data_IF_102838355519
#
_entry.id   IF_102838355519
#
_cell.length_a   1.000
_cell.length_b   1.000
_cell.length_c   1.000
_cell.angle_alpha   90.00
_cell.angle_beta   90.00
_cell.angle_gamma   90.00
#
_symmetry.space_group_name_H-M   'P 1'
#
loop_
_entity.id
_entity.type
_entity.pdbx_description
1 polymer ?
#
# COMPACT_ATOMS: atom_id res chain seq x y z
N UNK A 1 -14.43 -8.83 10.99
CA UNK A 1 -14.67 -10.17 10.82
C UNK A 1 -14.33 -10.56 9.29
N UNK A 2 -14.25 -9.95 7.99
CA UNK A 2 -13.89 -10.51 6.72
C UNK A 2 -12.46 -10.62 6.77
N UNK A 3 -11.62 -10.35 7.42
CA UNK A 3 -10.40 -10.06 7.29
C UNK A 3 -9.77 -11.65 7.75
N UNK A 4 -10.46 -11.84 9.00
CA UNK A 4 -10.02 -12.95 9.89
C UNK A 4 -10.53 -14.11 8.77
N UNK A 5 -11.54 -13.90 8.69
CA UNK A 5 -12.53 -15.35 7.67
C UNK A 5 -11.04 -15.38 6.36
N UNK A 6 -10.64 -14.59 5.47
CA UNK A 6 -10.14 -14.38 4.44
C UNK A 6 -8.24 -15.03 4.90
N UNK A 7 -8.47 -15.13 6.15
CA UNK A 7 -6.90 -15.40 7.07
C UNK A 7 -6.84 -16.35 7.23
N UNK A 8 -8.19 -17.40 7.79
CA UNK A 8 -8.50 -18.85 8.51
C UNK A 8 -8.75 -19.60 7.17
N UNK A 9 -9.25 -19.07 6.12
CA UNK A 9 -9.37 -19.81 4.51
C UNK A 9 -8.25 -19.92 4.01
N UNK A 10 -7.17 -18.67 3.68
CA UNK A 10 -5.66 -19.08 3.50
C UNK A 10 -4.96 -19.57 4.31
N UNK A 11 -5.27 -19.76 5.33
CA UNK A 11 -4.05 -20.85 6.41
C UNK A 11 -4.93 -22.18 5.97
N UNK A 12 -6.17 -22.70 5.93
CA UNK A 12 -6.38 -23.85 6.05
C UNK A 12 -6.69 -24.53 4.02
N UNK A 13 -6.60 -23.59 3.02
CA UNK A 13 -6.53 -24.20 1.51
C UNK A 13 -5.08 -24.23 1.44
N UNK A 14 -4.25 -23.72 2.58
CA UNK A 14 -2.57 -23.94 1.66
C UNK A 14 -2.22 -22.93 1.19
N UNK A 15 -3.29 -21.23 1.09
CA UNK A 15 -2.90 -20.43 0.30
C UNK A 15 -1.58 -19.55 0.53
N UNK A 16 -1.39 -19.38 2.28
CA UNK A 16 -0.17 -19.27 2.67
C UNK A 16 0.99 -19.62 2.32
N UNK A 17 0.80 -20.55 2.38
CA UNK A 17 1.76 -21.92 2.27
C UNK A 17 2.71 -21.80 0.83
N UNK A 18 1.95 -21.43 0.07
CA UNK A 18 1.81 -20.86 -1.59
C UNK A 18 2.15 -19.72 -1.73
N UNK A 19 1.65 -18.78 -1.24
CA UNK A 19 2.48 -17.70 -1.01
C UNK A 19 3.79 -17.80 -0.57
N UNK A 20 4.10 -18.05 0.71
CA UNK A 20 5.27 -18.11 1.20
C UNK A 20 6.27 -18.71 0.21
N UNK A 21 5.93 -19.89 -0.56
CA UNK A 21 6.92 -20.63 -1.29
C UNK A 21 7.50 -19.43 -2.38
N UNK A 22 6.35 -18.90 -2.61
CA UNK A 22 6.73 -18.01 -3.83
C UNK A 22 7.59 -16.95 -3.43
N UNK A 23 7.20 -16.17 -2.28
CA UNK A 23 8.51 -15.26 -1.77
C UNK A 23 9.87 -16.19 -0.88
N UNK A 24 9.87 -17.05 -0.53
CA UNK A 24 10.62 -17.25 0.45
C UNK A 24 12.20 -17.55 -0.79
N UNK A 25 12.04 -17.68 -1.77
CA UNK A 25 13.45 -17.93 -2.62
C UNK A 25 13.49 -16.97 -3.37
N UNK A 26 13.09 -16.06 -3.32
CA UNK A 26 13.50 -14.55 -4.17
C UNK A 26 14.78 -13.74 -3.84
N UNK A 27 15.10 -13.85 -2.05
CA UNK A 27 16.22 -13.19 -1.60
C UNK A 27 16.49 -13.76 -0.08
N UNK A 28 17.80 -13.90 -0.05
CA UNK A 28 18.01 -13.93 1.41
C UNK A 28 18.09 -12.76 2.56
N UNK A 29 18.14 -11.33 1.77
CA UNK A 29 18.04 -10.68 2.29
C UNK A 29 16.40 -9.99 2.98
N UNK A 30 16.89 -10.02 4.38
CA UNK A 30 14.65 -9.51 4.61
C UNK A 30 15.01 -8.48 4.93
N UNK A 31 15.69 -7.01 4.63
CA UNK A 31 15.20 -5.97 3.90
C UNK A 31 14.85 -5.63 2.76
N UNK A 32 15.38 -6.53 1.43
CA UNK A 32 15.02 -6.79 0.49
C UNK A 32 13.53 -7.55 0.28
N UNK A 33 13.34 -8.55 1.21
CA UNK A 33 11.72 -9.19 1.39
C UNK A 33 10.61 -8.05 2.14
N UNK A 34 11.19 -7.65 2.96
CA UNK A 34 10.18 -6.63 3.40
C UNK A 34 9.73 -5.87 2.19
N UNK A 35 10.47 -5.03 1.61
CA UNK A 35 10.14 -4.21 0.32
C UNK A 35 9.36 -4.99 -0.67
N UNK A 36 9.39 -5.76 -0.89
CA UNK A 36 8.56 -7.07 -1.66
C UNK A 36 7.43 -7.45 -1.42
N UNK A 37 7.41 -8.20 -0.11
CA UNK A 37 6.33 -8.23 0.55
C UNK A 37 5.46 -7.87 1.75
N UNK A 38 5.88 -7.00 2.74
CA UNK A 38 5.62 -5.90 3.07
C UNK A 38 4.64 -5.01 2.56
N UNK A 39 5.78 -3.95 1.96
CA UNK A 39 5.39 -2.82 1.35
C UNK A 39 4.46 -3.50 -0.14
N UNK A 40 4.55 -4.22 -1.26
CA UNK A 40 4.42 -4.04 -2.47
C UNK A 40 3.72 -5.31 -2.81
N UNK A 41 3.21 -6.31 -2.11
CA UNK A 41 2.21 -7.24 -1.80
C UNK A 41 1.25 -6.54 -1.02
N UNK A 42 1.83 -6.26 0.74
CA UNK A 42 0.59 -5.18 1.28
C UNK A 42 0.06 -4.54 0.60
N UNK A 43 0.98 -3.31 -0.55
CA UNK A 43 -0.46 -2.45 -1.34
C UNK A 43 -1.11 -2.98 -2.11
N UNK A 44 -1.22 -4.14 -2.48
CA UNK A 44 -2.10 -4.76 -3.70
C UNK A 44 -2.99 -5.38 -2.86
N UNK A 45 -2.70 -5.78 -1.47
CA UNK A 45 -3.89 -6.58 -1.03
C UNK A 45 -4.28 -5.07 -0.14
N UNK A 46 -3.86 -4.10 0.21
CA UNK A 46 -4.31 -2.70 0.58
C UNK A 46 -5.65 -2.42 -0.78
N UNK A 47 -5.34 -2.08 -1.57
CA UNK A 47 -5.88 -1.82 -2.98
C UNK A 47 -6.76 -2.69 -3.42
N UNK A 48 -7.10 -4.15 -3.21
CA UNK A 48 -8.00 -5.01 -3.54
C UNK A 48 -8.74 -5.07 -2.49
N UNK A 49 -8.51 -4.75 -1.21
CA UNK A 49 -9.80 -5.63 0.36
C UNK A 49 -9.76 -4.41 1.45
N UNK A 50 -8.63 -3.96 1.40
CA UNK A 50 -8.57 -1.96 2.28
C UNK A 50 -9.02 -2.62 3.80
N UNK A 51 -9.47 -1.68 4.87
CA UNK A 51 -9.70 -1.85 6.24
C UNK A 51 -8.83 -2.25 6.89
N UNK A 52 -7.37 -2.24 6.61
CA UNK A 52 -6.46 -3.11 8.05
C UNK A 52 -6.48 -4.20 7.36
N UNK A 53 -6.92 -4.98 6.23
CA UNK A 53 -6.15 -6.46 5.45
C UNK A 53 -4.99 -6.51 5.36
N UNK A 54 -4.03 -5.69 4.96
CA UNK A 54 -2.55 -6.02 5.04
C UNK A 54 -1.93 -6.34 6.75
N UNK A 55 -2.59 -5.72 7.43
CA UNK A 55 -1.66 -6.07 8.55
C UNK A 55 -2.33 -7.35 8.95
N UNK A 56 -3.77 -8.21 8.45
CA UNK A 56 -4.30 -9.37 9.09
C UNK A 56 -3.56 -10.15 7.74
N UNK A 57 -2.72 -10.02 6.82
CA UNK A 57 -2.78 -11.08 5.98
C UNK A 57 -1.10 -11.05 5.90
N UNK A 58 -0.66 -9.69 5.23
CA UNK A 58 0.53 -9.87 5.12
C UNK A 58 1.43 -9.81 6.66
N UNK A 59 1.07 -9.73 7.63
CA UNK A 59 1.79 -9.71 9.27
C UNK A 59 2.16 -11.24 9.79
N UNK A 60 0.81 -12.35 9.20
CA UNK A 60 1.29 -13.59 9.43
C UNK A 60 2.19 -14.06 8.26
N UNK A 61 2.33 -13.59 6.97
CA UNK A 61 3.13 -14.47 6.11
C UNK A 61 4.20 -13.77 6.12
N UNK A 62 4.18 -12.96 6.64
CA UNK A 62 6.27 -11.93 7.19
C UNK A 62 6.69 -13.05 8.23
N UNK A 63 5.69 -13.29 9.26
CA UNK A 63 5.76 -14.27 10.61
C UNK A 63 6.39 -15.72 9.98
N UNK A 64 5.61 -16.29 9.00
CA UNK A 64 6.08 -17.63 8.00
C UNK A 64 7.18 -17.42 7.67
N UNK A 65 8.02 -16.01 7.25
CA UNK A 65 9.16 -15.95 6.08
C UNK A 65 9.72 -16.10 7.51
N UNK A 66 9.36 -16.31 8.62
CA UNK A 66 10.59 -15.96 9.83
C UNK A 66 11.16 -14.47 10.34
N UNK A 67 10.15 -13.15 9.90
CA UNK A 67 10.26 -11.99 10.64
C UNK A 67 9.96 -12.07 12.45
N UNK A 68 10.35 -11.15 13.45
CA UNK A 68 9.69 -11.83 14.64
C UNK A 68 7.95 -11.13 14.12
N UNK A 69 7.62 -11.52 15.32
CA UNK A 69 5.95 -10.94 15.06
C UNK A 69 5.38 -9.68 15.09
N UNK A 70 6.23 -8.90 16.43
CA UNK A 70 5.78 -7.29 16.11
C UNK A 70 6.82 -6.56 15.55
N UNK A 71 7.90 -6.88 14.44
CA UNK A 71 8.09 -6.45 13.20
C UNK A 71 7.16 -6.74 11.68
N UNK A 72 6.44 -7.61 11.85
CA UNK A 72 5.42 -8.49 11.20
C UNK A 72 4.51 -6.96 11.10
N UNK A 73 3.71 -7.10 12.47
CA UNK A 73 3.06 -6.32 12.21
C UNK A 73 3.31 -4.84 12.57
N UNK A 74 4.10 -4.37 12.40
CA UNK A 74 4.70 -3.14 12.71
C UNK A 74 4.11 -2.61 10.95
N UNK A 75 5.34 -3.25 10.10
CA UNK A 75 5.77 -3.26 8.92
C UNK A 75 4.22 -3.53 8.12
N UNK A 76 3.45 -4.47 8.26
CA UNK A 76 1.73 -4.67 8.35
C UNK A 76 0.94 -3.47 8.46
N UNK A 77 1.35 -2.92 9.50
CA UNK A 77 0.63 -1.60 9.37
C UNK A 77 1.32 0.01 9.06
N UNK A 78 2.36 -0.25 8.66
CA UNK A 78 3.24 1.06 7.91
C UNK A 78 2.77 1.00 6.49
N UNK A 79 2.48 -0.09 5.90
CA UNK A 79 2.22 0.09 4.45
C UNK A 79 1.09 0.50 3.83
N UNK A 80 0.19 0.23 4.97
CA UNK A 80 -1.11 1.37 4.76
C UNK A 80 -1.44 2.69 4.69
N UNK A 81 0.17 3.15 4.93
CA UNK A 81 -0.02 4.75 4.67
C UNK A 81 0.12 5.39 3.15
N UNK A 82 0.49 4.79 2.41
CA UNK A 82 0.82 5.34 0.79
C UNK A 82 -0.64 4.72 0.22
N UNK A 83 -1.61 3.51 0.33
CA UNK A 83 -2.32 3.05 -0.72
C UNK A 83 -3.88 3.32 0.16
N UNK A 84 -4.05 4.07 1.06
CA UNK A 84 -4.94 4.07 1.99
C UNK A 84 -6.08 4.43 1.63
N UNK A 85 -5.89 5.86 0.50
CA UNK A 85 -6.82 6.31 0.07
C UNK A 85 -7.54 5.69 -0.80
N UNK A 86 -6.87 4.91 -1.20
CA UNK A 86 -7.31 3.95 -2.53
C UNK A 86 -7.49 2.44 -2.34
N UNK A 87 -7.55 2.07 -1.10
CA UNK A 87 -7.81 0.89 -0.34
C UNK A 87 -8.90 0.52 -0.77
N UNK A 88 -9.59 -0.76 -0.83
CA UNK A 88 -10.67 -1.27 -1.19
C UNK A 88 -11.69 -0.48 -2.56
N UNK A 89 -10.58 -0.76 -3.68
CA UNK A 89 -10.65 -0.30 -4.61
C UNK A 89 -11.75 1.12 -4.97
N UNK A 90 -10.77 1.78 -4.32
CA UNK A 90 -10.96 3.35 -3.64
C UNK A 90 -12.05 3.56 -3.11
N UNK A 91 -13.11 2.65 -2.26
CA UNK A 91 -14.09 2.78 -1.47
C UNK A 91 -13.57 4.50 -0.65
N UNK A 92 -12.43 4.42 0.12
CA UNK A 92 -12.17 5.34 0.32
C UNK A 92 -12.43 6.81 0.03
N UNK A 93 -11.92 6.84 -1.62
CA UNK A 93 -12.65 8.24 -2.16
C UNK A 93 -14.11 8.34 -2.45
N UNK A 94 -14.88 7.15 -2.86
CA UNK A 94 -15.62 7.01 -3.66
C UNK A 94 -17.21 7.32 -2.65
N UNK A 95 -16.60 6.72 -1.24
CA UNK A 95 -17.78 6.40 -0.36
C UNK A 95 -17.99 7.45 0.11
N UNK A 96 -16.51 7.70 1.17
CA UNK A 96 -15.75 8.33 2.09
C UNK A 96 -16.11 10.09 1.66
N UNK A 97 -15.09 10.26 0.39
CA UNK A 97 -15.40 12.16 0.06
C UNK A 97 -16.76 11.66 -0.38
N UNK A 98 -16.70 11.21 -1.56
CA UNK A 98 -18.49 11.11 -2.66
C UNK A 98 -19.87 11.09 -1.90
N UNK A 99 -19.63 10.66 -0.52
CA UNK A 99 -20.95 10.87 0.56
C UNK A 99 -20.60 11.36 1.49
N UNK A 100 -19.28 12.04 1.68
CA UNK A 100 -18.84 13.22 2.50
C UNK A 100 -19.27 14.78 2.76
N UNK A 101 -19.39 14.45 1.18
CA UNK A 101 -19.58 16.29 0.95
C UNK A 101 -20.96 16.37 0.47
N UNK A 102 -21.82 17.53 0.50
CA UNK A 102 -22.92 17.84 0.00
C UNK A 102 -22.57 18.46 -1.18
N UNK A 103 -23.04 17.34 -2.43
CA UNK A 103 -22.71 17.23 -3.36
C UNK A 103 -24.19 18.58 -4.01
N UNK A 104 -25.37 18.74 -3.33
CA UNK A 104 -26.22 19.52 -3.85
C UNK A 104 -25.76 21.29 -3.94
N UNK A 105 -25.77 21.12 -2.36
CA UNK A 105 -25.21 22.85 -2.12
C UNK A 105 -23.84 23.57 -2.79
N UNK A 106 -22.83 21.62 -3.15
CA UNK A 106 -21.75 22.26 -3.72
C UNK A 106 -21.62 22.53 -5.23
N UNK A 107 -22.31 21.64 -5.82
CA UNK A 107 -22.84 21.84 -7.32
C UNK A 107 -23.57 23.49 -7.67
N UNK A 108 -24.54 24.02 -6.74
CA UNK A 108 -24.83 25.47 -6.76
C UNK A 108 -23.64 25.92 -6.86
N UNK A 109 -22.56 26.23 -6.28
CA UNK A 109 -21.24 27.01 -6.27
C UNK A 109 -20.84 27.13 -7.27
N UNK A 110 -20.43 25.40 -7.56
CA UNK A 110 -19.95 24.88 -8.82
C UNK A 110 -20.09 25.79 -10.32
N UNK A 111 -21.63 25.29 -10.27
CA UNK A 111 -22.20 26.39 -11.44
C UNK A 111 -22.07 28.19 -11.53
N UNK A 112 -22.33 28.09 -10.40
CA UNK A 112 -21.87 29.86 -10.49
C UNK A 112 -20.25 30.09 -10.93
N UNK A 113 -19.07 29.40 -11.05
CA UNK A 113 -17.85 29.33 -11.28
C UNK A 113 -17.74 28.76 -12.82
N UNK A 114 -18.78 28.42 -13.43
CA UNK A 114 -18.70 27.06 -14.83
C UNK A 114 -17.64 25.85 -15.01
N UNK A 115 -18.48 25.41 -13.32
CA UNK A 115 -17.75 24.22 -13.51
C UNK A 115 -18.80 23.15 -12.61
N UNK A 116 -18.43 21.99 -12.71
CA UNK A 116 -19.50 20.98 -12.02
C UNK A 116 -18.67 19.98 -10.83
N UNK A 117 -19.65 18.80 -10.13
CA UNK A 117 -19.06 18.12 -9.44
C UNK A 117 -18.10 17.42 -10.44
N UNK A 118 -18.27 17.08 -11.09
CA UNK A 118 -17.26 15.74 -11.77
C UNK A 118 -15.89 16.65 -11.84
N UNK A 119 -15.83 17.38 -12.36
CA UNK A 119 -14.37 18.65 -12.27
C UNK A 119 -14.14 18.02 -10.99
N UNK A 120 -14.57 18.50 -10.00
CA UNK A 120 -14.07 18.61 -8.45
C UNK A 120 -13.87 17.28 -8.16
N UNK A 121 -14.58 16.58 -8.41
CA UNK A 121 -14.18 15.53 -7.91
C UNK A 121 -13.27 14.53 -8.67
N UNK A 122 -12.78 14.18 -9.73
CA UNK A 122 -11.71 14.47 -10.23
C UNK A 122 -10.54 15.15 -9.65
N UNK A 123 -10.52 16.45 -9.50
CA UNK A 123 -9.27 17.39 -8.92
C UNK A 123 -9.19 16.66 -7.49
N UNK A 124 -9.76 16.44 -6.84
CA UNK A 124 -9.75 15.76 -5.06
C UNK A 124 -8.82 14.42 -5.39
N UNK A 125 -9.32 13.45 -6.35
CA UNK A 125 -8.67 12.29 -6.50
C UNK A 125 -7.24 12.31 -7.00
N UNK A 126 -7.10 12.96 -7.64
CA UNK A 126 -6.00 13.50 -8.54
C UNK A 126 -4.92 13.70 -7.97
N UNK A 127 -5.56 14.68 -6.90
CA UNK A 127 -4.35 15.63 -6.40
C UNK A 127 -3.99 14.68 -4.80
N UNK A 128 -4.58 13.72 -3.98
CA UNK A 128 -4.89 12.75 -3.50
C UNK A 128 -3.45 11.55 -3.39
N UNK A 129 -3.89 11.41 -5.04
CA UNK A 129 -2.88 10.09 -5.70
C UNK A 129 -1.59 11.27 -6.08
N UNK A 130 -1.42 12.13 -6.11
CA UNK A 130 0.06 12.84 -6.41
C UNK A 130 0.55 13.15 -5.01
N UNK A 131 -0.22 13.48 -4.15
CA UNK A 131 0.64 13.76 -3.10
C UNK A 131 0.96 12.29 -2.35
N UNK A 132 -0.15 11.52 -2.44
CA UNK A 132 0.49 10.01 -1.54
C UNK A 132 1.20 9.49 -2.33
N UNK A 133 1.51 9.56 -4.06
CA UNK A 133 2.68 8.84 -4.37
C UNK A 133 4.12 9.46 -4.24
N UNK A 134 3.89 10.90 -3.84
CA UNK A 134 5.07 11.71 -3.97
C UNK A 134 5.69 11.32 -2.66
N UNK A 135 4.64 11.95 -1.83
CA UNK A 135 5.35 11.30 0.09
C UNK A 135 5.69 9.87 -0.12
N UNK A 136 5.08 8.72 -0.53
CA UNK A 136 5.36 7.34 -0.68
C UNK A 136 6.43 6.70 -0.81
N UNK A 137 6.58 7.43 -1.75
CA UNK A 137 8.38 7.35 -2.63
C UNK A 137 9.63 7.29 -1.08
N UNK A 138 9.37 8.00 -0.16
CA UNK A 138 10.12 7.57 1.32
C UNK A 138 9.63 6.49 1.86
N UNK A 139 8.04 6.52 2.01
CA UNK A 139 7.56 5.47 2.84
C UNK A 139 8.52 4.02 3.15
N UNK A 140 8.64 3.20 1.85
CA UNK A 140 9.84 1.63 1.77
C UNK A 140 11.08 1.62 2.71
N UNK A 141 11.70 3.02 2.31
CA UNK A 141 13.00 3.42 2.68
C UNK A 141 12.64 3.37 4.75
N UNK A 142 11.65 4.47 5.06
CA UNK A 142 11.92 4.28 6.55
C UNK A 142 11.06 3.40 6.79
N UNK A 143 10.04 2.69 6.14
CA UNK A 143 10.00 1.06 6.98
C UNK A 143 11.43 0.33 6.86
N UNK A 144 11.86 -0.19 6.30
CA UNK A 144 13.27 -0.81 6.48
C UNK A 144 14.25 -0.09 7.36
N UNK A 145 14.44 1.31 7.39
CA UNK A 145 15.27 1.81 8.78
C UNK A 145 14.60 1.38 10.23
N UNK A 146 13.19 1.34 9.94
CA UNK A 146 12.77 1.02 11.14
C UNK A 146 12.64 0.05 11.83
N UNK A 147 12.85 -1.20 10.48
CA UNK A 147 12.83 -2.32 10.63
C UNK A 147 14.20 -3.03 11.25
N UNK A 148 15.26 -2.36 10.68
CA UNK A 148 16.58 -2.66 10.97
C UNK A 148 17.20 -2.17 12.16
N UNK A 149 16.37 -0.84 12.61
CA UNK A 149 16.86 -0.18 13.71
C UNK A 149 16.17 -0.59 15.58
N UNK A 150 15.19 -1.43 15.13
CA UNK A 150 14.23 -1.81 16.33
C UNK A 150 14.32 -3.50 16.40
N UNK A 151 14.41 -3.97 15.01
CA UNK A 151 14.21 -5.51 14.84
C UNK A 151 15.68 -6.48 14.39
N UNK A 152 16.39 -5.57 13.58
CA UNK A 152 17.45 -6.00 13.24
C UNK A 152 19.11 -6.14 14.17
N UNK A 153 19.40 -7.49 13.93
CA UNK A 153 20.65 -7.80 14.83
C UNK A 153 21.36 -6.38 15.59
N UNK A 154 21.90 -5.39 14.41
CA UNK A 154 22.90 -4.77 15.36
C UNK A 154 22.01 -3.55 15.07
N UNK A 155 20.74 -3.55 15.47
CA UNK A 155 19.87 -2.04 16.17
C UNK A 155 20.63 -1.16 15.13
N UNK A 156 20.84 -1.08 13.87
CA UNK A 156 21.46 -0.17 13.02
C UNK A 156 20.27 0.69 11.96
N UNK A 157 20.75 2.25 12.40
CA UNK A 157 19.86 2.66 10.89
C UNK A 157 20.78 2.82 9.42
N UNK A 158 21.72 2.62 10.01
CA UNK A 158 22.91 2.39 8.43
C UNK A 158 22.50 1.44 7.82
N UNK A 159 22.09 -0.25 8.53
CA UNK A 159 21.80 -1.04 7.62
C UNK A 159 20.35 -0.76 6.84
N UNK A 160 19.58 -0.45 7.41
CA UNK A 160 18.46 0.53 6.62
C UNK A 160 18.49 1.14 5.46
N UNK A 161 19.77 1.85 6.03
CA UNK A 161 19.88 3.17 4.92
C UNK A 161 20.70 2.73 3.37
N UNK A 162 21.45 1.36 3.61
CA UNK A 162 22.15 0.98 2.62
C UNK A 162 21.42 -0.03 2.04
N UNK A 163 20.41 -0.11 2.26
CA UNK A 163 19.20 -0.47 0.57
C UNK A 163 18.63 0.54 0.47
N UNK A 164 18.59 1.57 0.33
CA UNK A 164 17.92 3.02 0.02
C UNK A 164 17.81 3.28 -1.53
N UNK A 165 19.09 2.67 -2.47
CA UNK A 165 18.90 2.81 -3.68
C UNK A 165 17.84 1.87 -3.83
N UNK A 166 17.51 0.70 -3.59
CA UNK A 166 16.85 -0.18 -3.52
C UNK A 166 15.23 -0.02 -3.42
N UNK A 167 15.21 1.00 -1.84
CA UNK A 167 13.80 0.83 -1.59
C UNK A 167 13.50 2.34 -2.56
N UNK A 168 14.15 3.31 -2.87
CA UNK A 168 13.81 4.13 -3.26
C UNK A 168 13.08 3.75 -5.27
N UNK A 169 14.11 2.74 -5.84
CA UNK A 169 13.62 2.29 -6.87
C UNK A 169 12.47 1.62 -6.30
N UNK A 170 12.06 0.52 -5.64
CA UNK A 170 10.95 0.01 -5.62
C UNK A 170 9.56 1.03 -5.18
N UNK A 171 10.01 2.36 -3.99
CA UNK A 171 9.31 3.11 -4.16
C UNK A 171 8.65 3.67 -5.63
N UNK A 172 9.45 3.75 -6.70
CA UNK A 172 9.17 4.69 -7.66
C UNK A 172 8.26 3.54 -8.61
N UNK A 173 8.84 2.16 -8.61
CA UNK A 173 8.01 1.52 -9.23
C UNK A 173 6.56 1.62 -9.18
N UNK A 174 5.81 1.57 -7.79
CA UNK A 174 4.74 1.39 -7.40
C UNK A 174 4.49 3.21 -7.24
N UNK A 175 4.94 3.99 -7.08
CA UNK A 175 4.58 5.40 -7.02
C UNK A 175 4.17 6.37 -8.71
N UNK A 176 4.83 6.06 -9.60
CA UNK A 176 4.63 6.43 -10.72
C UNK A 176 3.34 5.79 -11.69
N UNK A 177 3.10 4.40 -11.77
CA UNK A 177 1.90 3.94 -11.61
C UNK A 177 0.80 4.13 -10.81
N UNK A 178 0.72 4.23 -9.52
CA UNK A 178 -0.23 4.79 -8.77
C UNK A 178 -0.73 6.35 -9.20
N UNK A 179 0.30 7.20 -9.63
CA UNK A 179 -0.27 8.74 -9.65
C UNK A 179 -0.93 8.56 -10.92
N UNK A 180 -0.29 7.74 -12.07
CA UNK A 180 -0.62 7.53 -13.15
C UNK A 180 -1.89 6.83 -13.32
N UNK A 181 -2.08 6.09 -12.63
CA UNK A 181 -3.91 5.53 -12.19
C UNK A 181 -4.48 6.51 -11.90
N UNK A 182 -4.33 6.91 -10.92
CA UNK A 182 -5.29 8.12 -10.14
C UNK A 182 -5.51 9.15 -10.77
N UNK A 183 -4.49 9.74 -11.95
CA UNK A 183 -4.96 10.84 -12.36
C UNK A 183 -6.17 10.24 -13.70
N UNK A 184 -6.03 9.42 -14.65
CA UNK A 184 -6.01 8.98 -15.54
C UNK A 184 -7.33 8.12 -15.84
N UNK A 185 -6.97 6.97 -14.91
CA UNK A 185 -8.18 6.04 -15.08
C UNK A 185 -9.09 5.92 -14.08
N UNK A 186 -8.91 6.57 -12.72
CA UNK A 186 -9.99 6.77 -11.41
C UNK A 186 -9.49 6.59 -10.77
N UNK A 187 -10.06 6.84 -8.88
CA UNK A 187 -10.10 6.12 -7.72
C UNK A 187 -9.50 4.75 -7.36
N UNK A 188 -10.27 3.64 -8.65
CA UNK A 188 -10.86 2.51 -7.97
C UNK A 188 -9.14 1.59 -8.35
N UNK A 189 -7.87 2.05 -9.19
CA UNK A 189 -7.41 1.55 -9.95
C UNK A 189 -5.75 1.94 -9.16
N UNK A 190 -5.61 3.11 -8.56
CA UNK A 190 -4.22 3.39 -7.83
C UNK A 190 -3.24 2.69 -7.00
N UNK A 191 -3.87 2.04 -6.37
CA UNK A 191 -2.95 1.09 -5.30
C UNK A 191 -3.05 -0.16 -5.77
N UNK A 192 -3.94 -0.80 -6.57
CA UNK A 192 -4.03 -2.22 -7.32
C UNK A 192 -2.76 -1.95 -8.63
N UNK A 193 -2.83 -0.97 -9.18
CA UNK A 193 -2.22 -0.82 -10.27
C UNK A 193 -0.55 -0.84 -10.15
N UNK A 194 -0.43 0.88 -9.11
CA UNK A 194 1.09 0.50 -8.31
C UNK A 194 1.24 -0.21 -8.00
N UNK A 195 0.80 -1.12 -7.12
CA UNK A 195 1.13 -2.43 -6.55
C UNK A 195 1.74 -4.05 -7.39
N UNK A 196 0.91 -4.11 -8.53
CA UNK A 196 0.76 -5.02 -9.52
C UNK A 196 1.88 -4.39 -10.36
N UNK A 197 2.09 -3.36 -11.13
CA UNK A 197 3.35 -2.89 -11.73
C UNK A 197 4.85 -2.85 -10.68
N UNK A 198 4.43 -2.34 -10.06
CA UNK A 198 5.74 -3.09 -8.77
C UNK A 198 6.47 -4.07 -8.36
N UNK A 199 5.24 -4.90 -8.07
CA UNK A 199 5.91 -6.28 -8.36
C UNK A 199 5.88 -7.32 -9.45
N UNK A 200 6.03 -6.67 -11.10
CA UNK A 200 6.02 -7.24 -11.84
C UNK A 200 7.13 -6.74 -12.19
N UNK A 201 8.28 -5.48 -11.83
CA UNK A 201 9.38 -4.75 -12.35
C UNK A 201 9.96 -4.95 -11.52
N UNK A 202 10.21 -4.80 -10.10
CA UNK A 202 11.05 -5.52 -8.75
C UNK A 202 11.15 -6.83 -8.30
#
# INVERSE_FOLDING_TARGET
FGAILLLNTLKHSGGISAIRRGFANITPDRRVQALIVAWLFGCFIEGASGFGTPAAVAAPLLVALGFPALAAVVLGMMVQSTPVSFGAVGTPILVGVGSGLDKTGISEQLLAVGSNWEVLFHLIYSRVAITHGLIGIFMPLIMVMIMTRFFGKNQSWKEGLAVAPFAIFTAICFSVPYMAAGVFLGPEFPSIIGALVGLAIV
#
